data_IF_714421300984
#
_entry.id   IF_714421300984
#
_cell.length_a   1.000
_cell.length_b   1.000
_cell.length_c   1.000
_cell.angle_alpha   90.00
_cell.angle_beta   90.00
_cell.angle_gamma   90.00
#
_symmetry.space_group_name_H-M   'P 1'
#
loop_
_entity.id
_entity.type
_entity.pdbx_description
1 polymer ?
#
# COMPACT_ATOMS: atom_id res chain seq x y z
N UNK A 1 -33.53 -24.62 -26.26
CA UNK A 1 -32.51 -23.55 -27.04
C UNK A 1 -32.62 -22.77 -25.95
N UNK A 2 -32.95 -22.59 -24.25
CA UNK A 2 -33.45 -21.63 -23.33
C UNK A 2 -31.96 -22.14 -22.41
N UNK A 3 -31.50 -23.62 -21.89
CA UNK A 3 -30.56 -23.69 -20.70
C UNK A 3 -29.26 -23.18 -21.69
N UNK A 4 -28.91 -23.39 -22.75
CA UNK A 4 -27.48 -22.97 -23.17
C UNK A 4 -27.49 -21.15 -22.63
N UNK A 5 -28.57 -20.62 -23.14
CA UNK A 5 -28.51 -19.04 -22.68
C UNK A 5 -28.45 -18.96 -21.21
N UNK A 6 -28.98 -19.60 -20.38
CA UNK A 6 -28.98 -19.50 -19.00
C UNK A 6 -27.51 -19.66 -18.28
N UNK A 7 -27.01 -20.56 -18.54
CA UNK A 7 -25.73 -21.40 -18.66
C UNK A 7 -24.80 -20.11 -19.37
N UNK A 8 -24.81 -19.46 -20.32
CA UNK A 8 -23.73 -18.55 -20.65
C UNK A 8 -23.80 -17.32 -19.92
N UNK A 9 -25.19 -17.15 -19.34
CA UNK A 9 -25.65 -15.74 -18.65
C UNK A 9 -24.68 -16.39 -17.17
N UNK A 10 -24.68 -17.35 -16.39
CA UNK A 10 -24.33 -17.52 -15.27
C UNK A 10 -22.75 -17.55 -15.24
N UNK A 11 -22.08 -18.32 -16.29
CA UNK A 11 -21.03 -18.01 -17.17
C UNK A 11 -20.15 -16.54 -16.78
N UNK A 12 -20.93 -16.07 -17.30
CA UNK A 12 -20.35 -14.09 -17.92
C UNK A 12 -20.66 -13.78 -16.29
N UNK A 13 -22.17 -14.02 -15.52
CA UNK A 13 -21.74 -13.16 -14.22
C UNK A 13 -20.77 -13.82 -12.94
N UNK A 14 -20.79 -15.30 -13.22
CA UNK A 14 -19.40 -16.11 -12.51
C UNK A 14 -17.77 -14.86 -12.67
N UNK A 15 -17.71 -15.20 -13.59
CA UNK A 15 -16.39 -14.48 -14.26
C UNK A 15 -16.23 -13.22 -13.77
N UNK A 16 -17.47 -12.00 -14.66
CA UNK A 16 -17.13 -10.78 -14.17
C UNK A 16 -17.50 -10.96 -12.25
N UNK A 17 -17.90 -11.41 -11.47
CA UNK A 17 -17.60 -11.60 -10.27
C UNK A 17 -15.62 -12.11 -9.50
N UNK A 18 -15.82 -12.73 -10.44
CA UNK A 18 -14.11 -13.27 -9.98
C UNK A 18 -13.37 -11.89 -10.45
N UNK A 19 -13.46 -11.59 -11.67
CA UNK A 19 -12.69 -10.05 -12.09
C UNK A 19 -12.94 -9.07 -11.16
N UNK A 20 -13.96 -8.51 -10.68
CA UNK A 20 -14.48 -7.96 -9.93
C UNK A 20 -13.72 -7.72 -8.17
N UNK A 21 -13.24 -9.23 -7.54
CA UNK A 21 -12.79 -9.46 -6.48
C UNK A 21 -11.07 -9.44 -6.83
N UNK A 22 -10.80 -10.21 -8.07
CA UNK A 22 -9.19 -9.85 -8.41
C UNK A 22 -9.14 -8.44 -8.40
N UNK A 23 -9.46 -7.03 -8.99
CA UNK A 23 -9.81 -6.10 -8.89
C UNK A 23 -9.63 -5.17 -7.70
N UNK A 24 -10.37 -5.78 -6.83
CA UNK A 24 -10.64 -5.31 -5.39
C UNK A 24 -9.19 -5.72 -4.56
N UNK A 25 -8.68 -6.95 -4.98
CA UNK A 25 -7.48 -7.73 -3.74
C UNK A 25 -6.32 -6.93 -4.53
N UNK A 26 -6.19 -6.78 -5.74
CA UNK A 26 -5.26 -5.86 -6.55
C UNK A 26 -4.87 -4.43 -5.90
N UNK A 27 -5.98 -3.68 -5.74
CA UNK A 27 -6.34 -2.54 -5.11
C UNK A 27 -5.88 -2.36 -4.40
N UNK A 28 -5.89 -3.47 -2.95
CA UNK A 28 -5.65 -3.15 -1.81
C UNK A 28 -4.02 -3.23 -1.96
N UNK A 29 -3.70 -4.24 -2.50
CA UNK A 29 -2.56 -4.59 -2.58
C UNK A 29 -1.60 -3.34 -3.38
N UNK A 30 -1.93 -2.61 -4.47
CA UNK A 30 -1.50 -1.52 -4.32
C UNK A 30 -1.53 -0.27 -3.65
N UNK A 31 -2.66 -0.31 -3.07
CA UNK A 31 -2.75 0.83 -1.86
C UNK A 31 -1.60 0.34 -1.02
N UNK A 32 -1.28 -1.00 -0.15
CA UNK A 32 -0.28 -1.23 0.50
C UNK A 32 1.33 -1.03 0.37
N UNK A 33 1.54 -1.32 -1.23
CA UNK A 33 2.38 -0.70 -1.72
C UNK A 33 2.62 0.59 -1.78
N UNK A 34 1.95 1.57 -2.01
CA UNK A 34 2.11 3.45 -2.05
C UNK A 34 2.53 3.47 -0.53
N UNK A 35 1.85 2.81 0.78
CA UNK A 35 2.01 2.73 1.99
C UNK A 35 3.59 2.86 2.26
N UNK A 36 4.06 1.24 1.61
CA UNK A 36 5.28 1.02 2.18
C UNK A 36 6.33 2.29 1.25
N UNK A 37 6.30 2.73 0.22
CA UNK A 37 6.62 3.34 -0.73
C UNK A 37 6.75 5.01 -0.19
N UNK A 38 6.01 5.34 1.26
CA UNK A 38 5.88 6.53 1.75
C UNK A 38 6.54 6.27 2.95
N UNK A 39 6.26 5.29 3.79
CA UNK A 39 7.36 4.86 4.62
C UNK A 39 8.94 4.50 4.55
N UNK A 40 9.26 4.31 3.31
CA UNK A 40 10.22 4.05 2.51
C UNK A 40 11.19 5.20 2.70
N UNK A 41 10.59 6.57 1.84
CA UNK A 41 10.80 8.22 1.85
C UNK A 41 11.29 8.93 3.05
N UNK A 42 10.59 8.44 4.27
CA UNK A 42 10.39 9.22 5.28
C UNK A 42 11.89 8.50 5.80
N UNK A 43 11.72 7.36 5.85
CA UNK A 43 12.81 6.62 6.71
C UNK A 43 14.63 7.20 5.97
N UNK A 44 14.04 7.64 5.01
CA UNK A 44 14.95 7.42 3.95
C UNK A 44 15.35 9.08 4.12
N UNK A 45 14.95 10.04 4.59
CA UNK A 45 14.76 11.11 4.66
C UNK A 45 15.01 11.50 6.27
N UNK A 46 14.86 11.37 7.18
CA UNK A 46 15.27 10.79 8.67
C UNK A 46 16.48 9.94 8.69
N UNK A 47 17.25 9.56 7.63
CA UNK A 47 18.45 9.01 7.56
C UNK A 47 19.56 10.00 6.85
N UNK A 48 18.77 10.47 6.33
CA UNK A 48 19.96 11.79 5.29
C UNK A 48 19.78 12.62 6.32
N UNK A 49 18.48 13.14 7.22
CA UNK A 49 18.72 14.30 8.23
C UNK A 49 19.55 14.04 9.64
N UNK A 50 19.38 13.08 9.45
CA UNK A 50 20.60 12.55 10.88
C UNK A 50 22.13 12.65 10.37
N UNK A 51 22.28 12.53 9.23
CA UNK A 51 23.86 12.34 8.30
C UNK A 51 23.96 13.90 8.44
N UNK A 52 23.11 14.58 8.19
CA UNK A 52 23.34 16.18 7.96
C UNK A 52 23.43 17.15 9.11
N UNK A 53 23.20 16.19 10.67
CA UNK A 53 22.96 17.14 11.82
C UNK A 53 24.58 17.27 12.11
N UNK A 54 24.80 18.38 12.46
CA UNK A 54 26.17 18.68 13.32
C UNK A 54 26.48 17.99 14.61
N UNK A 55 27.20 17.53 14.99
CA UNK A 55 27.86 16.76 16.39
C UNK A 55 26.88 17.33 17.11
N UNK A 56 26.41 16.94 17.85
CA UNK A 56 25.55 17.91 19.14
C UNK A 56 24.10 18.34 18.99
N UNK A 57 23.39 18.01 18.18
CA UNK A 57 22.24 17.99 17.91
C UNK A 57 21.44 16.95 17.74
N UNK A 58 20.57 17.05 19.03
CA UNK A 58 19.86 15.68 19.35
C UNK A 58 20.56 15.07 20.65
N UNK A 59 21.31 15.13 21.51
CA UNK A 59 21.79 14.71 22.66
C UNK A 59 20.37 15.62 23.60
N UNK A 60 20.46 14.18 24.51
CA UNK A 60 19.45 15.04 25.37
C UNK A 60 20.54 15.73 26.14
N UNK A 61 20.00 17.22 25.62
CA UNK A 61 20.37 18.32 26.94
C UNK A 61 20.28 18.36 27.88
N UNK A 62 20.95 17.61 29.03
CA UNK A 62 20.33 17.99 30.57
C UNK A 62 20.08 19.15 30.96
N UNK A 63 19.05 19.12 31.21
CA UNK A 63 18.21 20.30 31.16
C UNK A 63 17.96 20.38 33.12
N UNK A 64 19.09 20.55 33.54
CA UNK A 64 19.16 21.03 35.29
C UNK A 64 19.19 22.19 35.57
N UNK A 65 18.47 22.60 35.78
CA UNK A 65 18.24 24.02 37.00
C UNK A 65 17.37 23.74 38.04
#
# INVERSE_FOLDING_TARGET
>A
MSDSVDIAQSIVTMQANATQQLLRTEMLRQQAQADQAVVALIQESTERMQAALPAGQGEAVDISA
#
